data_IF_956856350262
#
_entry.id   IF_956856350262
#
_cell.length_a   1.000
_cell.length_b   1.000
_cell.length_c   1.000
_cell.angle_alpha   90.00
_cell.angle_beta   90.00
_cell.angle_gamma   90.00
#
_symmetry.space_group_name_H-M   'P 1'
#
loop_
_entity.id
_entity.type
_entity.pdbx_description
1 polymer ?
#
# COMPACT_ATOMS: atom_id res chain seq x y z
N UNK A 1 -1.26 7.23 0.45
CA UNK A 1 -0.39 6.69 2.20
C UNK A 1 0.44 5.35 1.91
N UNK A 2 0.13 3.91 1.98
CA UNK A 2 0.89 3.07 1.89
C UNK A 2 2.11 2.59 1.16
N UNK A 3 1.66 3.26 -0.09
CA UNK A 3 3.32 3.65 -0.54
C UNK A 3 4.71 3.98 -0.24
N UNK A 4 4.15 5.19 0.53
CA UNK A 4 5.06 5.95 1.43
C UNK A 4 5.70 5.11 2.41
N UNK A 5 4.57 4.36 3.38
CA UNK A 5 4.86 3.85 4.50
C UNK A 5 5.60 2.83 3.96
N UNK A 6 5.14 2.09 3.25
CA UNK A 6 5.98 0.49 2.89
C UNK A 6 7.30 0.99 2.57
N UNK A 7 7.49 2.20 1.13
CA UNK A 7 9.08 2.30 1.01
C UNK A 7 10.05 2.93 2.36
N UNK A 8 9.36 3.47 3.15
CA UNK A 8 10.16 3.25 4.52
C UNK A 8 10.62 2.25 5.13
N UNK A 9 9.18 1.85 6.01
CA UNK A 9 9.20 0.06 6.25
C UNK A 9 9.78 -0.78 5.77
N UNK A 10 10.11 -0.82 4.69
CA UNK A 10 10.47 -2.16 4.13
C UNK A 10 10.66 -1.58 2.98
N UNK A 11 11.59 -0.80 2.38
CA UNK A 11 12.44 -0.64 0.95
C UNK A 11 13.38 -1.60 1.59
N UNK A 12 13.58 -2.09 2.27
CA UNK A 12 14.86 -3.70 1.74
C UNK A 12 14.01 -4.86 1.24
N UNK A 13 12.77 -4.89 1.06
CA UNK A 13 12.80 -6.40 1.01
C UNK A 13 11.35 -6.12 0.04
N UNK A 14 11.06 -4.63 -0.43
CA UNK A 14 9.68 -4.55 -1.37
C UNK A 14 10.30 -3.39 -2.16
N UNK A 15 9.47 -3.50 -3.72
CA UNK A 15 9.64 -2.55 -4.38
C UNK A 15 8.19 -1.66 -4.29
N UNK A 16 7.67 -1.17 -3.95
CA UNK A 16 6.49 -0.68 -3.52
C UNK A 16 5.90 0.80 -4.47
N UNK A 17 5.18 0.56 -5.05
CA UNK A 17 3.95 1.34 -5.69
C UNK A 17 2.51 1.22 -5.49
N UNK A 18 2.14 2.18 -6.12
CA UNK A 18 0.29 1.87 -5.62
C UNK A 18 -0.41 2.77 -7.04
N UNK A 19 -1.63 2.47 -7.34
CA UNK A 19 -2.68 2.87 -7.93
C UNK A 19 -3.78 3.09 -7.44
N UNK A 20 -5.20 3.37 -8.28
CA UNK A 20 -6.28 3.53 -8.05
C UNK A 20 -7.33 2.93 -9.34
N UNK A 21 -8.48 2.83 -8.27
CA UNK A 21 -9.09 2.18 -9.54
C UNK A 21 -9.89 3.47 -10.32
N UNK A 22 -10.00 4.67 -9.33
CA UNK A 22 -10.87 5.78 -9.87
C UNK A 22 -9.80 6.71 -9.82
N UNK A 23 -8.85 6.79 -10.43
CA UNK A 23 -7.96 8.04 -9.80
C UNK A 23 -8.04 9.66 -10.00
N UNK A 24 -7.78 10.26 -9.36
CA UNK A 24 -7.95 11.27 -9.41
C UNK A 24 -6.84 12.61 -9.81
N UNK A 25 -5.97 12.01 -9.86
CA UNK A 25 -4.79 12.64 -10.19
C UNK A 25 -3.76 13.53 -9.15
N UNK A 26 -4.35 13.73 -8.05
CA UNK A 26 -3.40 14.64 -6.86
C UNK A 26 -3.48 13.92 -5.81
N UNK A 27 -2.76 13.65 -4.79
CA UNK A 27 -3.26 12.41 -3.13
C UNK A 27 -3.95 14.26 -2.24
N UNK A 28 -4.70 13.65 -1.79
CA UNK A 28 -5.20 14.93 -0.61
C UNK A 28 -4.67 15.53 0.43
N UNK A 29 -4.68 16.71 0.41
CA UNK A 29 -3.53 17.39 1.65
C UNK A 29 -3.59 16.74 2.56
N UNK A 30 -4.46 16.30 3.47
CA UNK A 30 -4.56 15.72 4.50
C UNK A 30 -3.55 14.16 4.56
N UNK A 31 -3.86 13.74 3.85
CA UNK A 31 -3.02 12.28 3.28
C UNK A 31 -1.48 13.08 3.52
N UNK A 32 -1.07 14.15 2.57
CA UNK A 32 0.08 14.71 2.59
C UNK A 32 1.00 14.75 3.86
N UNK A 33 0.07 15.72 4.62
CA UNK A 33 0.50 16.76 6.24
C UNK A 33 0.52 15.51 6.86
N UNK A 34 -0.02 13.87 6.81
CA UNK A 34 -0.21 13.40 8.17
C UNK A 34 1.04 12.35 7.85
N UNK A 35 1.43 12.06 6.38
CA UNK A 35 2.68 10.95 6.08
C UNK A 35 3.78 11.85 6.36
N UNK A 36 4.01 13.45 6.36
CA UNK A 36 5.11 14.01 6.72
C UNK A 36 4.99 14.52 8.39
N UNK A 37 3.82 14.97 8.90
CA UNK A 37 4.00 14.87 10.50
C UNK A 37 4.52 13.57 11.03
N UNK A 38 4.32 12.61 10.39
CA UNK A 38 4.98 11.05 10.99
C UNK A 38 6.36 10.29 10.71
N UNK A 39 6.81 11.62 9.60
CA UNK A 39 8.49 11.40 8.84
C UNK A 39 8.16 10.41 8.01
N UNK A 40 6.74 10.50 7.46
CA UNK A 40 6.70 9.81 5.58
C UNK A 40 7.43 11.06 4.75
N UNK A 41 8.06 10.47 3.53
CA UNK A 41 7.87 11.12 2.62
C UNK A 41 7.07 11.12 1.64
N UNK A 42 5.51 12.77 1.22
CA UNK A 42 5.35 12.36 0.03
C UNK A 42 5.38 12.67 -0.72
N UNK A 43 6.85 13.07 -1.39
CA UNK A 43 7.43 13.30 -2.21
C UNK A 43 6.62 12.38 -3.70
N UNK A 44 6.81 12.08 -4.29
CA UNK A 44 6.58 11.50 -5.66
C UNK A 44 4.91 10.38 -6.08
N UNK A 45 4.05 10.71 -5.00
CA UNK A 45 3.01 10.26 -4.85
C UNK A 45 2.03 10.73 -5.10
N UNK A 46 1.30 10.04 -6.19
CA UNK A 46 -0.05 10.70 -7.30
C UNK A 46 -1.06 9.46 -7.19
N UNK A 47 -1.86 10.09 -7.66
CA UNK A 47 -3.05 9.21 -7.47
C UNK A 47 -3.34 8.82 -9.28
N UNK A 48 -3.17 7.86 -9.63
CA UNK A 48 -2.84 7.24 -10.68
C UNK A 48 -3.64 6.05 -11.35
N UNK A 49 -3.85 5.78 -12.28
CA UNK A 49 -4.65 4.20 -12.86
C UNK A 49 -3.72 2.74 -12.69
N UNK A 50 -4.23 1.93 -12.62
CA UNK A 50 -3.38 0.94 -12.69
C UNK A 50 -2.95 0.40 -13.74
N UNK A 51 -1.78 0.35 -14.40
CA UNK A 51 -0.99 0.18 -15.36
C UNK A 51 -0.91 -1.28 -15.44
N UNK A 52 -0.77 -2.08 -16.72
CA UNK A 52 -0.86 -3.65 -17.17
C UNK A 52 0.42 -3.77 -16.93
N UNK A 53 1.95 -3.50 -17.36
CA UNK A 53 2.85 -4.01 -16.53
C UNK A 53 3.28 -3.66 -15.15
N UNK A 54 3.01 -2.78 -14.69
CA UNK A 54 2.86 -3.05 -13.21
C UNK A 54 2.37 -4.10 -12.17
N UNK A 55 0.64 -4.12 -13.15
CA UNK A 55 0.14 -5.29 -12.53
C UNK A 55 1.08 -6.52 -12.59
N UNK A 56 1.33 -6.99 -13.82
CA UNK A 56 1.84 -8.28 -14.34
C UNK A 56 3.04 -8.58 -13.69
N UNK A 57 4.02 -7.45 -13.18
CA UNK A 57 5.24 -7.95 -12.69
C UNK A 57 4.64 -7.74 -10.65
N UNK A 58 3.91 -6.89 -10.16
CA UNK A 58 3.64 -7.40 -8.90
C UNK A 58 3.55 -8.69 -8.54
N UNK A 59 4.53 -9.08 -7.75
CA UNK A 59 4.37 -10.58 -6.83
C UNK A 59 3.14 -10.49 -6.18
N UNK A 60 2.89 -9.32 -5.08
CA UNK A 60 1.57 -9.36 -4.21
C UNK A 60 1.15 -7.56 -4.44
N UNK A 61 -0.30 -8.10 -4.83
CA UNK A 61 -1.24 -6.79 -4.45
C UNK A 61 -1.91 -6.55 -3.49
N UNK A 62 -1.99 -5.24 -2.84
CA UNK A 62 -2.96 -5.31 -1.78
C UNK A 62 -4.26 -5.05 -2.23
N UNK A 63 -5.23 -5.42 -1.68
CA UNK A 63 -6.53 -4.07 -2.27
C UNK A 63 -7.19 -3.90 -1.03
N UNK A 64 -6.98 -1.94 -0.97
CA UNK A 64 -6.98 -1.20 -0.48
C UNK A 64 -8.28 -1.00 -0.66
N UNK A 65 -8.98 -0.57 -1.16
CA UNK A 65 -10.43 -0.04 -2.37
C UNK A 65 -11.97 -0.63 -1.68
N UNK A 66 -11.73 -1.29 -0.87
CA UNK A 66 -13.58 -1.82 -0.08
C UNK A 66 -13.95 -2.37 -1.04
N UNK A 67 -13.28 -2.89 -2.37
CA UNK A 67 -14.27 -3.64 -3.25
C UNK A 67 -13.85 -4.81 -3.28
N UNK A 68 -14.84 -5.78 -3.84
CA UNK A 68 -14.31 -7.64 -3.83
C UNK A 68 -13.27 -7.48 -4.75
N UNK A 69 -11.70 -8.50 -4.38
CA UNK A 69 -11.17 -8.55 -5.18
C UNK A 69 -11.76 -9.67 -6.45
N UNK A 70 -12.60 -10.22 -6.34
CA UNK A 70 -12.35 -11.08 -7.41
C UNK A 70 -13.57 -10.41 -8.46
N UNK A 71 -14.14 -9.37 -8.06
CA UNK A 71 -14.97 -8.47 -9.01
C UNK A 71 -14.08 -7.80 -9.65
N UNK A 72 -12.65 -6.90 -9.23
CA UNK A 72 -12.39 -5.70 -9.87
C UNK A 72 -11.19 -6.47 -10.46
N UNK A 73 -10.76 -7.84 -9.96
CA UNK A 73 -9.47 -7.93 -10.89
C UNK A 73 -9.21 -9.72 -11.22
N UNK A 74 -8.76 -9.57 -13.05
CA UNK A 74 -8.99 -10.76 -13.30
C UNK A 74 -8.03 -12.36 -12.72
N UNK A 75 -6.93 -11.57 -12.14
CA UNK A 75 -5.86 -12.06 -11.71
C UNK A 75 -5.93 -11.89 -10.08
N UNK A 76 -6.49 -12.44 -9.35
CA UNK A 76 -7.09 -12.29 -7.87
C UNK A 76 -6.47 -12.84 -7.01
N UNK A 77 -6.02 -14.05 -7.25
CA UNK A 77 -5.09 -15.10 -6.63
C UNK A 77 -3.58 -14.30 -5.84
N UNK A 78 -3.12 -13.39 -6.61
CA UNK A 78 -1.75 -12.50 -6.09
C UNK A 78 -2.60 -11.46 -5.45
N UNK A 79 -3.87 -11.27 -4.99
CA UNK A 79 -4.24 -10.09 -4.60
C UNK A 79 -4.82 -10.21 -3.03
N UNK A 80 -4.42 -9.75 -1.79
CA UNK A 80 -5.05 -9.40 -0.50
C UNK A 80 -5.14 -8.24 -0.22
N UNK A 81 -6.57 -8.49 0.33
CA UNK A 81 -7.70 -7.73 0.62
C UNK A 81 -7.43 -6.95 2.43
N UNK A 82 -7.12 -5.73 2.33
CA UNK A 82 -7.25 -5.37 3.88
C UNK A 82 -8.01 -3.83 3.84
N UNK A 83 -9.06 -4.87 4.78
CA UNK A 83 -9.97 -3.76 5.36
C UNK A 83 -9.64 -2.61 5.53
N UNK A 84 -9.09 -1.39 5.22
CA UNK A 84 -8.94 -0.29 5.96
C UNK A 84 -9.96 0.89 6.01
N UNK A 85 -10.19 1.59 6.74
CA UNK A 85 -10.74 2.47 6.93
C UNK A 85 -10.48 3.59 5.84
N UNK A 86 -11.19 4.36 5.15
CA UNK A 86 -10.97 5.79 4.37
C UNK A 86 -10.85 6.72 4.67
N UNK A 87 -10.02 7.69 5.19
CA UNK A 87 -10.18 9.02 5.85
C UNK A 87 -10.56 10.28 5.39
N UNK A 88 -10.84 9.68 3.64
CA UNK A 88 -11.09 10.96 2.91
C UNK A 88 -12.65 12.20 3.24
N UNK A 89 -12.11 13.25 3.66
CA UNK A 89 -13.01 14.05 4.03
C UNK A 89 -13.71 14.32 5.18
N UNK A 90 -12.83 13.12 6.65
CA UNK A 90 -12.85 13.34 7.65
C UNK A 90 -11.71 13.91 8.12
N UNK A 91 -11.87 13.97 9.20
CA UNK A 91 -10.78 14.91 10.70
C UNK A 91 -9.12 14.12 10.98
N UNK A 92 -8.60 14.86 10.97
CA UNK A 92 -6.91 14.65 10.83
C UNK A 92 -6.57 13.66 12.01
N UNK A 93 -7.34 13.05 12.74
CA UNK A 93 -7.10 11.83 13.86
C UNK A 93 -7.77 11.08 13.51
N UNK A 94 -8.88 10.74 12.29
CA UNK A 94 -9.39 9.71 11.54
C UNK A 94 -7.89 9.18 10.34
N UNK A 95 -7.40 10.12 9.68
CA UNK A 95 -6.11 10.10 8.93
C UNK A 95 -5.00 9.57 9.83
N UNK A 96 -4.92 9.71 11.29
CA UNK A 96 -3.83 9.60 11.94
C UNK A 96 -4.03 7.85 12.48
N UNK A 97 -5.33 7.34 12.56
CA UNK A 97 -5.94 6.14 12.84
C UNK A 97 -5.50 5.35 11.27
N UNK A 98 -5.69 5.68 10.40
CA UNK A 98 -5.75 4.80 9.44
C UNK A 98 -4.05 4.39 8.80
N UNK A 99 -3.69 5.37 9.05
CA UNK A 99 -1.73 5.51 8.97
C UNK A 99 -0.95 4.50 9.78
N UNK A 100 -1.98 4.41 11.27
CA UNK A 100 -1.48 3.29 12.11
C UNK A 100 -1.75 2.43 11.48
N UNK A 101 -2.82 1.84 11.09
CA UNK A 101 -3.20 0.71 10.61
C UNK A 101 -2.25 0.35 9.60
N UNK A 102 -2.81 1.12 8.60
CA UNK A 102 -1.38 0.77 7.60
C UNK A 102 -0.13 0.16 7.92
N UNK A 103 0.57 1.31 8.68
CA UNK A 103 2.09 1.21 9.04
C UNK A 103 2.05 -0.60 9.56
N UNK A 104 1.24 -0.71 10.79
CA UNK A 104 1.01 -2.18 11.37
C UNK A 104 1.23 -3.05 10.08
N UNK A 105 0.32 -3.14 9.33
CA UNK A 105 0.17 -4.10 8.37
C UNK A 105 0.83 -4.01 7.30
N UNK A 106 1.03 -3.33 6.53
CA UNK A 106 2.86 -3.27 5.88
C UNK A 106 3.91 -3.63 6.55
N UNK A 107 4.54 -3.11 8.58
CA UNK A 107 5.56 -4.46 8.70
C UNK A 107 4.93 -6.02 9.17
N UNK A 108 4.11 -6.06 8.81
CA UNK A 108 3.77 -8.11 9.10
C UNK A 108 3.90 -8.46 7.56
N UNK A 109 3.28 -7.44 7.24
CA UNK A 109 3.45 -8.03 5.34
C UNK A 109 5.42 -7.94 5.34
N UNK A 110 6.04 -7.24 5.72
CA UNK A 110 7.16 -7.47 5.73
C UNK A 110 8.30 -8.50 6.29
N UNK A 111 7.64 -9.12 7.46
CA UNK A 111 8.01 -9.91 8.19
C UNK A 111 7.88 -11.00 7.10
N UNK A 112 6.52 -11.33 7.11
CA UNK A 112 6.08 -12.59 6.05
C UNK A 112 7.06 -12.51 4.94
N UNK A 113 7.36 -11.85 4.17
CA UNK A 113 8.51 -11.35 3.02
C UNK A 113 9.94 -12.20 3.44
N UNK A 114 10.24 -11.56 4.27
CA UNK A 114 11.61 -11.52 4.71
C UNK A 114 11.98 -12.76 5.37
N UNK A 115 10.78 -13.67 6.07
CA UNK A 115 10.61 -15.17 6.52
C UNK A 115 10.58 -16.25 5.34
N UNK A 116 9.90 -15.10 4.04
CA UNK A 116 9.49 -16.30 2.59
C UNK A 116 10.92 -16.04 2.22
N UNK A 117 11.88 -15.19 2.18
CA UNK A 117 13.02 -15.02 1.70
C UNK A 117 14.39 -15.58 2.37
N UNK A 118 14.11 -15.73 3.54
CA UNK A 118 15.00 -16.59 4.23
C UNK A 118 14.93 -17.88 4.11
N UNK A 119 13.72 -18.16 4.32
CA UNK A 119 13.61 -19.92 3.76
C UNK A 119 13.90 -20.20 2.46
N UNK A 120 13.63 -19.60 1.48
CA UNK A 120 13.93 -19.53 -0.08
C UNK A 120 15.65 -19.62 -0.04
N UNK A 121 16.00 -18.87 0.72
CA UNK A 121 17.66 -18.93 0.57
C UNK A 121 18.07 -19.96 1.56
N UNK A 122 17.81 -20.47 2.51
CA UNK A 122 18.16 -22.02 2.89
C UNK A 122 18.13 -23.18 2.33
N UNK A 123 17.35 -23.06 1.19
CA UNK A 123 16.88 -24.22 0.33
C UNK A 123 17.86 -24.91 -0.83
N UNK A 124 18.89 -23.37 -0.91
CA UNK A 124 20.17 -23.85 -1.80
C UNK A 124 21.43 -24.64 -1.07
#
# INVERSE_FOLDING_TARGET
MAEAIARKEAGDIMAASSAGLYPLGEIPLRTRQTLEQHGYSAEGLASKAIEAEVWLRADVVINLSGRMRELEFDDFEKVEDWEVADPYGEEGASYQKTLVDIRERVRELAQRLRAAQAAAGKRK
#
